data_IF_327679894661
#
_entry.id   IF_327679894661
#
_cell.length_a   1.000
_cell.length_b   1.000
_cell.length_c   1.000
_cell.angle_alpha   90.00
_cell.angle_beta   90.00
_cell.angle_gamma   90.00
#
_symmetry.space_group_name_H-M   'P 1'
#
loop_
_entity.id
_entity.type
_entity.pdbx_description
1 polymer ?
#
# COMPACT_ATOMS: atom_id res chain seq x y z
N UNK A 1 -16.69 -2.66 -11.53
CA UNK A 1 -15.95 -2.77 -12.83
C UNK A 1 -14.47 -3.02 -13.06
N UNK A 2 -13.66 -3.96 -13.57
CA UNK A 2 -12.92 -4.26 -13.58
C UNK A 2 -12.21 -3.40 -15.07
N UNK A 3 -11.28 -2.24 -15.14
CA UNK A 3 -9.93 -1.44 -15.85
C UNK A 3 -8.84 -1.49 -15.20
N UNK A 4 -8.24 -1.28 -16.61
CA UNK A 4 -6.65 -0.90 -16.42
C UNK A 4 -6.77 0.54 -15.72
N UNK A 5 -6.13 0.74 -14.39
CA UNK A 5 -5.64 2.19 -14.39
C UNK A 5 -4.09 2.28 -14.31
N UNK A 6 -3.89 3.26 -14.57
CA UNK A 6 -1.87 3.43 -14.85
C UNK A 6 -2.04 4.93 -13.29
N UNK A 7 -1.13 4.71 -12.64
CA UNK A 7 -0.73 5.32 -11.14
C UNK A 7 0.74 6.13 -11.77
N UNK A 8 0.68 7.45 -11.72
CA UNK A 8 1.84 8.27 -11.59
C UNK A 8 2.11 8.87 -10.04
N UNK A 9 2.71 8.35 -9.53
CA UNK A 9 3.68 8.76 -8.77
C UNK A 9 4.82 9.95 -8.85
N UNK A 10 4.68 10.96 -9.10
CA UNK A 10 5.69 11.74 -9.08
C UNK A 10 6.49 11.47 -10.26
N UNK A 11 5.86 10.71 -11.34
CA UNK A 11 7.24 10.05 -12.24
C UNK A 11 7.25 8.78 -12.58
N UNK A 12 7.00 7.89 -11.61
CA UNK A 12 7.38 6.53 -11.36
C UNK A 12 5.42 5.96 -11.45
N UNK A 13 5.84 5.14 -12.47
CA UNK A 13 4.47 4.74 -13.35
C UNK A 13 4.18 3.38 -13.17
N UNK A 14 3.31 3.20 -12.73
CA UNK A 14 2.38 1.57 -11.63
C UNK A 14 1.05 1.12 -12.61
N UNK A 15 1.19 0.05 -13.34
CA UNK A 15 0.13 -0.39 -14.01
C UNK A 15 -0.24 -1.46 -13.55
N UNK A 16 -1.70 -1.28 -12.91
CA UNK A 16 -2.34 -2.29 -12.18
C UNK A 16 -4.26 -2.21 -12.66
N UNK A 17 -5.15 -2.71 -12.10
CA UNK A 17 -6.45 -2.77 -11.96
C UNK A 17 -7.54 -2.41 -11.03
N UNK A 18 -8.40 -2.03 -11.03
CA UNK A 18 -9.20 -1.45 -9.96
C UNK A 18 -9.50 -2.65 -8.97
N UNK A 19 -9.75 -3.74 -9.21
CA UNK A 19 -9.35 -4.57 -8.31
C UNK A 19 -8.47 -5.07 -7.45
N UNK A 20 -7.36 -4.82 -7.90
CA UNK A 20 -5.90 -4.24 -6.87
C UNK A 20 -6.31 -3.51 -6.31
N UNK A 21 -6.53 -1.64 -6.64
CA UNK A 21 -6.82 -0.81 -5.80
C UNK A 21 -7.56 -1.09 -4.78
N UNK A 22 -8.45 -1.44 -5.09
CA UNK A 22 -9.61 -1.54 -4.33
C UNK A 22 -9.69 -2.73 -3.33
N UNK A 23 -8.53 -3.46 -3.00
CA UNK A 23 -8.26 -5.26 -2.49
C UNK A 23 -8.46 -4.89 -0.86
N UNK A 24 -8.36 -4.18 -0.41
CA UNK A 24 -8.41 -3.69 1.06
C UNK A 24 -7.75 -5.27 1.88
N UNK A 25 -6.43 -5.21 1.79
CA UNK A 25 -6.16 -6.60 2.25
C UNK A 25 -6.50 -6.84 3.56
N UNK A 26 -5.72 -6.08 4.69
CA UNK A 26 -6.02 -5.85 5.93
C UNK A 26 -7.68 -5.78 6.56
N UNK A 27 -7.81 -6.63 8.01
CA UNK A 27 -9.19 -6.84 8.11
C UNK A 27 -9.87 -5.21 8.35
N UNK A 28 -9.13 -4.30 8.80
CA UNK A 28 -9.44 -3.22 8.99
C UNK A 28 -9.36 -2.05 8.49
N UNK A 29 -8.38 -2.75 6.71
CA UNK A 29 -8.38 -1.77 5.41
C UNK A 29 -9.27 -0.75 4.82
N UNK A 30 -9.11 0.21 4.69
CA UNK A 30 -10.62 1.37 4.05
C UNK A 30 -9.76 2.11 2.91
N UNK A 31 -9.00 1.46 2.04
CA UNK A 31 -8.66 1.75 1.01
C UNK A 31 -9.09 3.25 0.28
N UNK A 32 -8.43 4.37 0.20
CA UNK A 32 -8.83 5.63 -0.56
C UNK A 32 -9.76 5.16 -1.69
N UNK A 33 -8.88 4.15 -2.81
CA UNK A 33 -9.30 4.09 -3.63
C UNK A 33 -10.33 3.34 -3.74
N UNK A 34 -11.00 3.10 -2.80
CA UNK A 34 -12.99 2.35 -2.73
C UNK A 34 -13.86 3.70 -3.11
N UNK A 35 -13.50 4.51 -2.03
CA UNK A 35 -14.49 6.12 -2.78
C UNK A 35 -14.13 6.80 -3.91
N UNK A 36 -13.04 6.53 -4.82
CA UNK A 36 -12.49 6.59 -5.33
C UNK A 36 -12.97 6.94 -7.10
N UNK A 37 -13.18 8.04 -8.29
CA UNK A 37 -13.37 7.29 -9.42
C UNK A 37 -12.19 7.60 -9.85
N UNK A 38 -12.18 6.12 -10.25
CA UNK A 38 -10.60 5.44 -11.35
C UNK A 38 -10.79 6.05 -12.44
N UNK A 39 -9.78 6.54 -13.72
CA UNK A 39 -9.87 6.74 -14.43
C UNK A 39 -9.68 5.70 -15.23
N UNK A 40 -10.27 6.00 -16.57
CA UNK A 40 -10.54 4.80 -17.23
C UNK A 40 -9.44 4.45 -18.49
N UNK A 41 -9.48 6.13 -19.06
CA UNK A 41 -8.00 6.79 -19.71
C UNK A 41 -7.09 7.91 -18.64
N UNK A 42 -5.70 7.80 -18.90
CA UNK A 42 -5.27 8.70 -18.86
C UNK A 42 -4.28 8.11 -17.62
N UNK A 43 -3.96 8.84 -16.74
CA UNK A 43 -3.21 8.82 -15.48
C UNK A 43 -3.85 9.34 -13.97
N UNK A 44 -3.74 8.34 -13.38
CA UNK A 44 -4.24 9.26 -11.59
C UNK A 44 -2.55 9.50 -10.85
N UNK A 45 -2.69 10.74 -11.20
CA UNK A 45 -1.48 11.38 -10.12
C UNK A 45 -1.58 10.93 -8.99
N UNK A 46 -0.32 10.56 -8.17
CA UNK A 46 -0.48 10.74 -6.95
C UNK A 46 0.71 11.65 -6.37
N UNK A 47 0.75 12.49 -5.34
CA UNK A 47 1.18 13.40 -5.09
C UNK A 47 2.37 12.72 -4.09
N UNK A 48 2.65 11.73 -3.98
CA UNK A 48 3.39 11.07 -2.75
C UNK A 48 4.92 10.61 -2.75
N UNK A 49 5.49 9.98 -1.40
CA UNK A 49 6.88 9.49 -1.46
C UNK A 49 6.72 8.25 -2.29
N UNK A 50 7.55 8.12 -3.48
CA UNK A 50 7.72 6.97 -4.47
C UNK A 50 8.03 5.70 -3.96
N UNK A 51 9.05 6.05 -3.08
CA UNK A 51 9.91 5.17 -1.89
C UNK A 51 8.97 4.05 -1.85
N UNK A 52 8.16 4.56 -0.80
CA UNK A 52 7.20 3.82 0.36
C UNK A 52 5.81 3.28 -0.63
N UNK A 53 5.28 4.36 -1.60
CA UNK A 53 4.45 4.18 -2.36
C UNK A 53 4.80 2.46 -2.84
N UNK A 54 5.96 1.61 -2.95
CA UNK A 54 6.18 0.60 -3.67
C UNK A 54 6.03 -0.21 -3.19
N UNK A 55 6.14 -0.16 -1.67
CA UNK A 55 5.55 -1.26 -0.28
C UNK A 55 4.04 -1.23 -0.73
N UNK A 56 3.03 0.21 -0.54
CA UNK A 56 1.85 0.16 -0.78
C UNK A 56 1.43 -0.57 -1.75
N UNK A 57 1.71 -0.22 -2.73
CA UNK A 57 1.36 -1.07 -3.92
C UNK A 57 2.00 -2.39 -3.73
N UNK A 58 2.62 -3.21 -3.29
CA UNK A 58 3.06 -4.19 -3.29
C UNK A 58 1.77 -4.97 -2.45
N UNK A 59 2.01 -4.18 -1.00
CA UNK A 59 0.48 -4.51 -0.03
C UNK A 59 -0.58 -4.86 -0.64
N UNK A 60 -1.14 -3.94 -1.47
CA UNK A 60 -2.06 -3.96 -1.96
C UNK A 60 -2.66 -5.31 -3.40
N UNK A 61 -1.54 -5.54 -3.76
CA UNK A 61 -1.25 -6.50 -4.60
C UNK A 61 -1.46 -8.33 -4.37
N UNK A 62 -0.44 -7.95 -2.89
CA UNK A 62 -0.42 -9.73 -2.93
C UNK A 62 -0.59 -9.73 -0.93
N UNK A 63 -1.60 -8.98 -0.50
CA UNK A 63 -1.27 -8.66 0.68
C UNK A 63 -0.57 -8.86 1.60
N UNK A 64 0.70 -8.64 1.18
CA UNK A 64 2.15 -8.42 1.54
C UNK A 64 2.83 -7.29 1.45
N UNK A 65 4.16 -7.08 2.26
CA UNK A 65 4.89 -6.09 1.61
C UNK A 65 6.28 -6.55 2.59
N UNK A 66 7.45 -6.83 2.13
CA UNK A 66 8.87 -7.30 2.94
C UNK A 66 9.48 -5.65 2.86
N UNK A 67 10.20 -5.44 3.59
CA UNK A 67 10.68 -4.23 3.85
C UNK A 67 11.83 -4.26 4.65
N UNK A 68 13.13 -3.38 4.60
CA UNK A 68 14.17 -3.70 5.58
C UNK A 68 14.01 -2.97 6.94
N UNK A 69 14.10 -3.24 7.71
CA UNK A 69 14.09 -2.19 9.08
C UNK A 69 15.26 -1.15 9.23
N UNK A 70 14.71 0.05 8.83
CA UNK A 70 15.16 1.61 9.29
C UNK A 70 14.21 2.45 9.76
N UNK A 71 14.24 2.79 10.71
CA UNK A 71 13.71 3.33 11.87
C UNK A 71 12.97 4.76 11.01
N UNK A 72 13.24 5.43 10.49
CA UNK A 72 12.94 6.82 9.41
C UNK A 72 11.80 5.78 8.32
N UNK A 73 12.47 4.72 7.62
CA UNK A 73 11.36 3.93 6.60
C UNK A 73 10.08 3.36 7.26
N UNK A 74 10.30 2.98 8.90
CA UNK A 74 9.48 2.51 8.93
C UNK A 74 8.20 3.20 9.43
N UNK A 75 8.76 4.73 9.98
CA UNK A 75 7.83 5.83 9.85
C UNK A 75 7.44 6.69 8.95
N UNK A 76 7.88 6.49 7.81
CA UNK A 76 7.45 7.30 6.56
C UNK A 76 6.24 6.22 6.01
N UNK A 77 6.75 4.82 5.97
CA UNK A 77 5.48 3.74 5.37
C UNK A 77 4.44 3.69 5.94
N UNK A 78 4.55 4.01 7.56
CA UNK A 78 3.50 3.70 8.60
C UNK A 78 2.57 5.48 7.58
N UNK A 79 3.31 6.61 7.45
CA UNK A 79 2.07 7.34 7.32
C UNK A 79 1.83 7.36 5.85
N UNK A 80 2.05 6.84 4.95
CA UNK A 80 1.38 6.32 4.06
C UNK A 80 0.68 5.14 3.90
N UNK A 81 0.65 4.07 5.02
CA UNK A 81 -0.19 3.34 5.12
C UNK A 81 -1.40 4.14 5.49
N UNK A 82 -1.39 4.98 6.57
CA UNK A 82 -2.39 5.77 7.41
C UNK A 82 -3.10 6.55 6.21
N UNK A 83 -2.46 7.42 5.37
CA UNK A 83 -2.62 8.40 4.50
C UNK A 83 -3.76 7.29 3.09
N UNK A 84 -3.03 6.55 2.44
CA UNK A 84 -3.83 5.26 1.58
C UNK A 84 -4.88 4.69 2.37
N UNK A 85 -5.75 4.84 3.65
CA UNK A 85 -6.48 4.34 4.41
C UNK A 85 -6.24 2.32 5.00
N UNK A 86 -4.66 2.45 4.72
CA UNK A 86 -4.19 0.86 4.81
C UNK A 86 -4.41 0.85 6.74
N UNK A 87 -5.00 1.07 7.33
CA UNK A 87 -5.02 1.21 8.73
C UNK A 87 -4.55 -0.44 9.43
N UNK A 88 -4.49 -1.32 8.82
CA UNK A 88 -3.75 -2.40 9.22
C UNK A 88 -2.60 -2.68 9.42
N UNK A 89 -2.11 -2.52 8.08
CA UNK A 89 -0.89 -2.00 7.64
C UNK A 89 -0.20 -1.55 8.61
N UNK A 90 -0.93 0.52 8.83
CA UNK A 90 -0.17 1.32 9.69
C UNK A 90 -0.21 0.73 11.20
N UNK A 91 -1.02 -0.24 11.69
CA UNK A 91 -0.90 -0.94 13.30
C UNK A 91 -0.18 -1.86 13.13
N UNK A 92 -0.02 -2.17 12.28
CA UNK A 92 1.56 -3.25 12.12
C UNK A 92 2.51 -2.72 12.39
N UNK A 93 2.83 -1.70 11.32
CA UNK A 93 4.32 -0.59 11.43
C UNK A 93 4.61 -0.08 12.96
N UNK A 94 3.61 0.25 13.47
CA UNK A 94 3.55 1.22 14.83
C UNK A 94 3.72 0.48 16.13
N UNK A 95 3.72 -1.02 15.70
CA UNK A 95 3.54 -1.96 16.85
C UNK A 95 5.29 -3.15 16.91
N UNK A 96 6.37 -2.40 15.58
CA UNK A 96 7.57 -2.94 15.33
C UNK A 96 8.45 -2.31 16.50
N UNK A 97 9.10 -3.50 17.00
CA UNK A 97 10.58 -3.53 17.93
C UNK A 97 11.64 -3.03 16.94
N UNK A 98 12.19 -2.55 17.29
CA UNK A 98 13.79 -2.32 16.35
C UNK A 98 14.46 -3.65 16.74
N UNK A 99 15.04 -4.17 14.71
CA UNK A 99 15.60 -5.07 14.60
C UNK A 99 16.47 -5.22 13.39
N UNK A 100 17.21 -6.03 13.13
CA UNK A 100 18.66 -5.58 11.87
C UNK A 100 17.98 -6.37 10.74
N UNK A 101 17.41 -6.48 9.68
CA UNK A 101 17.37 -7.34 8.89
C UNK A 101 16.16 -6.92 8.01
N UNK A 102 15.10 -7.52 7.46
CA UNK A 102 14.25 -7.51 6.30
C UNK A 102 13.11 -8.42 7.86
N UNK A 103 11.96 -7.77 7.18
CA UNK A 103 10.11 -8.20 7.69
C UNK A 103 9.56 -8.22 6.74
N UNK A 104 8.88 -8.87 6.45
CA UNK A 104 7.67 -9.16 6.06
C UNK A 104 6.49 -9.12 6.38
N UNK A 105 5.20 -8.21 6.57
CA UNK A 105 4.14 -7.36 6.56
C UNK A 105 2.95 -8.18 6.09
N UNK A 106 1.81 -9.24 6.52
CA UNK A 106 1.02 -10.01 6.29
C UNK A 106 -0.13 -9.37 6.56
N UNK A 107 -1.14 -9.32 6.14
CA UNK A 107 -2.79 -8.75 6.28
C UNK A 107 -3.61 -9.86 6.77
N UNK A 108 -2.66 -11.29 7.13
CA UNK A 108 -3.54 -12.17 7.63
C UNK A 108 -4.13 -13.04 6.62
N UNK A 109 -3.61 -14.28 5.88
CA UNK A 109 -4.40 -15.54 5.74
C UNK A 109 -4.84 -15.88 6.85
N UNK A 110 -6.02 -15.72 7.40
CA UNK A 110 -6.38 -16.91 8.15
C UNK A 110 -5.93 -18.40 7.97
N UNK A 111 -5.29 -18.35 9.06
CA UNK A 111 -4.84 -20.42 9.56
C UNK A 111 -5.83 -20.70 8.52
N UNK A 112 -5.34 -21.68 8.01
CA UNK A 112 -6.54 -22.75 7.57
C UNK A 112 -5.67 -23.99 7.96
#
# INVERSE_FOLDING_TARGET
MFHQVTLNVRGDKYYTNTTTLRRCPGVNDRSIFLGMRLPVSGELFIDRDREMFGCIFRYLQDGSTTIRYDERRIALLQQEAEYFGLHHLAGRLRTLQPFDGYLTIVANRSSI
#
